data_IF_130359830418
#
_entry.id   IF_130359830418
#
_cell.length_a   1.000
_cell.length_b   1.000
_cell.length_c   1.000
_cell.angle_alpha   90.00
_cell.angle_beta   90.00
_cell.angle_gamma   90.00
#
_symmetry.space_group_name_H-M   'P 1'
#
loop_
_entity.id
_entity.type
_entity.pdbx_description
1 polymer ?
#
# COMPACT_ATOMS: atom_id res chain seq x y z
N UNK A 1 25.90 -20.37 42.27
CA UNK A 1 25.12 -19.03 42.32
C UNK A 1 25.96 -19.22 40.68
N UNK A 2 25.25 -18.58 39.76
CA UNK A 2 26.12 -17.98 38.06
C UNK A 2 25.03 -16.55 37.78
N UNK A 3 25.77 -15.90 37.16
CA UNK A 3 25.03 -15.14 35.84
C UNK A 3 24.53 -14.03 35.81
N UNK A 4 24.72 -13.13 35.98
CA UNK A 4 24.14 -12.12 34.79
C UNK A 4 25.57 -11.08 34.11
N UNK A 5 25.14 -11.63 32.88
CA UNK A 5 25.86 -11.81 31.82
C UNK A 5 25.06 -10.34 30.74
N UNK A 6 25.91 -9.32 30.36
CA UNK A 6 25.42 -8.44 29.16
C UNK A 6 24.57 -7.56 29.24
N UNK A 7 24.87 -6.21 28.84
CA UNK A 7 24.26 -5.27 27.78
C UNK A 7 24.85 -4.27 27.90
N UNK A 8 26.31 -4.75 26.45
CA UNK A 8 26.38 -3.58 25.77
C UNK A 8 25.79 -2.97 24.71
N UNK A 9 25.07 -1.42 25.38
CA UNK A 9 23.77 -1.17 24.71
C UNK A 9 25.24 -0.13 23.03
N UNK A 10 25.16 -0.65 22.04
CA UNK A 10 25.25 -0.19 20.83
C UNK A 10 24.50 1.09 20.75
N UNK A 11 25.53 1.82 21.32
CA UNK A 11 25.29 3.36 20.62
C UNK A 11 25.73 3.81 19.41
N UNK A 12 24.45 4.11 18.81
CA UNK A 12 24.91 4.57 17.03
C UNK A 12 24.10 6.03 17.28
N UNK A 13 25.31 7.07 16.62
CA UNK A 13 24.42 8.05 17.21
C UNK A 13 23.70 8.51 15.64
N UNK A 14 22.39 8.23 15.49
CA UNK A 14 21.82 9.22 14.54
C UNK A 14 21.33 10.62 14.41
N UNK A 15 22.32 11.41 14.23
CA UNK A 15 21.82 13.14 14.09
C UNK A 15 20.92 13.33 13.10
N UNK A 16 19.60 13.92 13.98
CA UNK A 16 18.68 14.49 13.08
C UNK A 16 17.51 14.80 14.40
N UNK A 17 17.25 15.89 14.52
CA UNK A 17 16.42 16.51 15.36
C UNK A 17 15.33 16.40 15.52
N UNK A 18 15.01 15.55 16.49
CA UNK A 18 13.77 15.18 17.10
C UNK A 18 12.85 16.09 17.39
N UNK A 19 11.71 16.53 17.22
CA UNK A 19 11.02 17.26 17.36
C UNK A 19 10.42 17.22 18.87
N UNK A 20 11.19 18.19 19.85
CA UNK A 20 10.49 17.47 21.23
C UNK A 20 9.03 17.58 21.40
N UNK A 21 8.61 18.35 20.90
CA UNK A 21 6.89 18.32 20.96
C UNK A 21 6.35 16.73 20.79
N UNK A 22 6.85 16.17 19.83
CA UNK A 22 6.37 14.66 19.57
C UNK A 22 6.98 14.02 20.33
N UNK A 23 8.01 14.05 21.21
CA UNK A 23 7.94 13.50 22.08
C UNK A 23 7.98 13.75 23.55
N UNK A 24 7.45 14.48 24.00
CA UNK A 24 6.65 15.05 25.27
C UNK A 24 5.17 14.64 24.97
N UNK A 25 4.41 14.61 23.96
CA UNK A 25 3.45 14.08 23.71
C UNK A 25 3.43 12.78 23.84
N UNK A 26 4.24 12.01 23.97
CA UNK A 26 4.46 10.52 23.95
C UNK A 26 5.04 10.18 25.37
N UNK A 27 5.19 11.09 25.74
CA UNK A 27 5.82 10.55 27.34
C UNK A 27 4.86 10.60 28.45
N UNK A 28 4.55 11.33 27.93
CA UNK A 28 3.07 11.48 28.70
C UNK A 28 1.65 10.68 28.57
N UNK A 29 2.09 10.06 27.46
CA UNK A 29 1.04 8.77 27.07
C UNK A 29 1.52 7.57 27.52
N UNK A 30 3.13 7.33 28.50
CA UNK A 30 2.75 6.16 28.50
C UNK A 30 2.40 6.02 30.10
N UNK A 31 1.64 6.63 30.76
CA UNK A 31 1.26 6.37 31.76
C UNK A 31 -0.26 5.56 32.25
N UNK A 32 -0.46 5.27 31.18
CA UNK A 32 -2.17 4.37 30.63
C UNK A 32 -1.73 2.94 29.84
N UNK A 33 -2.54 2.16 29.70
CA UNK A 33 -2.67 0.78 28.98
C UNK A 33 -2.29 1.30 27.34
N UNK A 34 -1.16 1.24 26.83
CA UNK A 34 -0.61 1.66 26.06
C UNK A 34 -1.25 1.33 24.61
N UNK A 35 -1.76 0.23 24.55
CA UNK A 35 -2.39 -0.54 23.47
C UNK A 35 -4.01 0.67 23.16
N UNK A 36 -4.62 0.80 23.81
CA UNK A 36 -5.87 1.50 24.51
C UNK A 36 -5.34 3.47 23.54
N UNK A 37 -4.22 4.03 23.68
CA UNK A 37 -4.05 5.49 23.55
C UNK A 37 -3.95 5.54 22.21
N UNK A 38 -2.76 4.31 21.59
CA UNK A 38 -2.32 4.36 20.28
C UNK A 38 -3.31 4.38 19.15
N UNK A 39 -4.59 3.46 19.29
CA UNK A 39 -5.68 3.12 18.53
C UNK A 39 -6.88 4.59 18.75
N UNK A 40 -7.07 4.76 19.91
CA UNK A 40 -7.60 6.29 19.98
C UNK A 40 -7.05 7.20 19.36
N UNK A 41 -5.63 7.75 19.08
CA UNK A 41 -5.30 8.89 18.63
C UNK A 41 -5.29 8.68 17.06
N UNK A 42 -5.27 7.33 16.52
CA UNK A 42 -5.18 7.06 15.11
C UNK A 42 -6.74 7.18 14.76
N UNK A 43 -7.44 6.50 15.37
CA UNK A 43 -9.29 6.74 15.23
C UNK A 43 -9.28 8.46 14.92
N UNK A 44 -9.10 9.39 16.02
CA UNK A 44 -9.30 10.80 16.04
C UNK A 44 -8.29 11.67 14.74
N UNK A 45 -7.13 11.17 14.71
CA UNK A 45 -6.26 11.43 13.03
C UNK A 45 -7.44 11.16 11.89
N UNK A 46 -7.71 9.91 11.91
CA UNK A 46 -8.65 9.54 11.00
C UNK A 46 -9.99 10.36 10.67
N UNK A 47 -10.97 11.07 12.06
CA UNK A 47 -11.86 11.61 11.76
C UNK A 47 -12.01 12.99 11.44
N UNK A 48 -10.61 13.65 11.46
CA UNK A 48 -9.53 14.85 11.28
C UNK A 48 -9.99 14.89 9.59
N UNK A 49 -9.14 13.67 8.68
CA UNK A 49 -8.70 13.01 7.52
C UNK A 49 -10.68 13.14 6.60
N UNK A 50 -11.26 12.33 7.65
CA UNK A 50 -12.36 12.42 6.96
C UNK A 50 -13.74 13.63 7.04
N UNK A 51 -13.36 14.89 7.85
CA UNK A 51 -14.01 15.84 7.67
C UNK A 51 -13.42 16.89 6.88
N UNK A 52 -11.85 16.95 6.43
CA UNK A 52 -11.35 17.11 5.22
C UNK A 52 -11.57 16.82 3.86
N UNK A 53 -12.17 15.49 3.95
CA UNK A 53 -12.59 15.10 2.84
C UNK A 53 -13.80 15.35 2.36
N UNK A 54 -14.96 15.68 3.35
CA UNK A 54 -16.14 16.09 3.38
C UNK A 54 -16.26 17.50 3.13
N UNK A 55 -15.23 18.49 3.68
CA UNK A 55 -15.44 19.86 3.27
C UNK A 55 -14.88 20.78 2.54
N UNK A 56 -13.24 19.87 2.07
CA UNK A 56 -13.13 20.23 0.81
C UNK A 56 -13.50 19.50 -0.14
N UNK A 57 -13.99 20.45 -1.42
CA UNK A 57 -14.15 19.86 -2.75
C UNK A 57 -13.47 20.51 -3.36
N UNK A 58 -12.46 19.21 -3.70
CA UNK A 58 -10.77 19.50 -4.53
C UNK A 58 -11.01 18.89 -5.87
N UNK A 59 -11.14 19.62 -6.73
CA UNK A 59 -10.47 19.14 -8.32
C UNK A 59 -10.50 17.78 -8.32
N UNK A 60 -9.57 17.47 -7.93
CA UNK A 60 -8.69 15.93 -7.93
C UNK A 60 -8.80 15.27 -6.16
N UNK A 61 -9.91 14.51 -6.07
CA UNK A 61 -10.48 14.35 -4.72
C UNK A 61 -9.17 13.34 -4.57
N UNK A 62 -8.82 12.42 -5.35
CA UNK A 62 -7.75 11.13 -5.16
C UNK A 62 -6.47 11.32 -4.75
N UNK A 63 -6.09 12.92 -4.99
CA UNK A 63 -4.63 13.72 -4.31
C UNK A 63 -4.75 13.60 -2.81
N UNK A 64 -6.03 13.53 -2.26
CA UNK A 64 -6.52 13.88 -0.76
C UNK A 64 -6.70 12.56 -0.13
N UNK A 65 -7.29 11.42 -0.86
CA UNK A 65 -7.20 10.11 -0.57
C UNK A 65 -5.90 9.58 -0.62
N UNK A 66 -4.81 10.02 -1.63
CA UNK A 66 -3.31 9.47 -1.28
C UNK A 66 -2.35 10.07 -0.21
N UNK A 67 -3.12 11.36 0.27
CA UNK A 67 -2.52 11.64 1.19
C UNK A 67 -2.74 11.39 2.66
N UNK A 68 -4.00 11.07 2.54
CA UNK A 68 -4.66 10.37 3.95
C UNK A 68 -4.17 9.16 4.06
N UNK A 69 -3.90 7.80 3.32
CA UNK A 69 -3.90 6.62 3.13
C UNK A 69 -2.08 6.71 3.40
N UNK A 70 -1.61 7.86 2.76
CA UNK A 70 0.18 8.07 3.19
C UNK A 70 0.10 8.29 4.95
N UNK A 71 -0.06 9.05 5.49
CA UNK A 71 -0.80 9.83 6.98
C UNK A 71 -0.88 8.62 7.56
N UNK A 72 -2.13 7.63 7.32
CA UNK A 72 -2.33 6.06 7.72
C UNK A 72 -1.48 5.49 7.84
N UNK A 73 -0.62 5.32 6.82
CA UNK A 73 0.41 4.51 6.57
C UNK A 73 1.94 4.99 8.12
N UNK A 74 1.82 5.78 7.94
CA UNK A 74 3.21 6.30 9.01
C UNK A 74 2.43 6.42 10.10
N UNK A 75 1.02 6.74 10.46
CA UNK A 75 0.64 6.58 11.76
C UNK A 75 0.52 5.21 12.36
N UNK A 76 0.66 4.42 11.12
CA UNK A 76 0.69 2.64 11.91
C UNK A 76 1.73 2.26 11.61
N UNK A 77 2.79 2.71 12.69
CA UNK A 77 3.96 2.25 13.35
C UNK A 77 4.21 0.88 14.06
N UNK A 78 2.98 0.24 13.85
CA UNK A 78 3.01 -0.99 14.65
C UNK A 78 1.96 -2.12 13.74
N UNK A 79 2.22 -3.21 13.79
CA UNK A 79 1.39 -4.18 13.32
C UNK A 79 0.10 -4.70 14.33
N UNK A 80 -0.35 -3.92 14.98
CA UNK A 80 -1.50 -3.93 16.27
C UNK A 80 -2.17 -2.53 15.20
N UNK A 81 -1.78 -1.67 14.52
CA UNK A 81 -2.46 -0.24 13.91
C UNK A 81 -2.29 -0.94 12.06
N UNK A 82 -1.27 -1.42 12.20
CA UNK A 82 -1.47 -1.55 10.31
C UNK A 82 -2.44 -2.16 9.51
N UNK A 83 -3.30 -3.12 10.52
CA UNK A 83 -5.06 -3.57 9.90
C UNK A 83 -5.65 -2.36 9.95
N UNK A 84 -5.93 -1.51 10.73
CA UNK A 84 -6.73 -0.05 10.82
C UNK A 84 -6.42 0.55 9.33
N UNK A 85 -5.45 0.40 8.60
CA UNK A 85 -5.14 1.58 7.53
C UNK A 85 -6.20 0.81 5.96
N UNK A 86 -6.53 -0.99 6.28
CA UNK A 86 -7.03 -1.75 5.40
C UNK A 86 -8.57 -0.87 5.03
N UNK A 87 -9.46 -0.39 6.14
CA UNK A 87 -10.86 0.10 5.95
C UNK A 87 -10.49 1.38 4.88
N UNK A 88 -9.82 1.83 5.26
CA UNK A 88 -9.38 3.11 4.18
C UNK A 88 -9.06 2.85 2.86
N UNK A 89 -8.13 1.86 2.81
CA UNK A 89 -7.63 1.64 1.57
C UNK A 89 -9.02 1.06 0.76
N UNK A 90 -9.83 0.56 1.26
CA UNK A 90 -11.32 -0.34 0.55
C UNK A 90 -11.92 0.83 0.85
N UNK A 91 -12.30 1.34 1.44
CA UNK A 91 -12.90 2.97 1.37
C UNK A 91 -12.98 3.66 -0.50
N UNK A 92 -11.46 4.10 0.11
CA UNK A 92 -10.94 4.83 -1.61
C UNK A 92 -10.89 4.36 -2.61
N UNK A 93 -10.87 2.50 -2.96
CA UNK A 93 -10.89 1.93 -3.57
C UNK A 93 -12.63 1.45 -4.62
N UNK A 94 -13.27 1.70 -3.43
CA UNK A 94 -14.74 1.73 -3.46
C UNK A 94 -15.34 2.57 -4.16
N UNK A 95 -14.60 3.97 -3.69
CA UNK A 95 -15.56 5.55 -3.76
C UNK A 95 -15.10 6.03 -5.33
N UNK A 96 -13.60 5.58 -6.01
CA UNK A 96 -13.46 5.82 -7.52
C UNK A 96 -14.02 4.87 -7.95
N UNK A 97 -14.41 3.52 -8.28
CA UNK A 97 -14.31 2.60 -8.87
C UNK A 97 -15.01 2.34 -10.34
N UNK A 98 -15.95 3.66 -10.18
CA UNK A 98 -17.19 4.16 -10.94
C UNK A 98 -16.77 5.44 -11.96
N UNK A 99 -15.82 5.79 -11.46
CA UNK A 99 -15.13 6.93 -11.71
C UNK A 99 -14.13 6.64 -13.07
N UNK A 100 -14.33 7.31 -14.42
CA UNK A 100 -13.97 6.85 -15.53
C UNK A 100 -12.61 7.77 -15.59
N UNK A 101 -12.36 9.19 -14.92
CA UNK A 101 -11.24 9.79 -14.89
C UNK A 101 -10.29 8.88 -14.11
N UNK A 102 -10.59 8.07 -13.22
CA UNK A 102 -9.55 7.05 -12.10
C UNK A 102 -9.07 5.80 -13.33
N UNK A 103 -9.73 5.45 -13.99
CA UNK A 103 -9.19 4.18 -14.12
C UNK A 103 -8.08 3.74 -14.63
N UNK A 104 -7.64 4.60 -15.60
CA UNK A 104 -5.87 4.37 -15.87
C UNK A 104 -5.15 5.74 -15.17
N UNK A 105 -5.58 5.95 -13.79
CA UNK A 105 -4.47 7.00 -13.22
C UNK A 105 -3.60 5.94 -12.46
N UNK A 106 -2.64 6.72 -12.87
CA UNK A 106 -1.51 5.67 -11.41
C UNK A 106 -1.76 5.40 -10.01
N UNK A 107 -2.02 6.94 -9.10
CA UNK A 107 -2.44 6.73 -8.19
C UNK A 107 -3.13 5.67 -7.67
N UNK A 108 -4.74 5.83 -8.36
CA UNK A 108 -5.80 5.00 -7.83
C UNK A 108 -5.03 3.26 -7.76
N UNK A 109 -4.49 2.72 -9.14
CA UNK A 109 -3.78 1.68 -9.25
C UNK A 109 -2.94 1.18 -8.08
N UNK A 110 -1.82 1.99 -7.78
CA UNK A 110 -1.05 1.98 -6.66
C UNK A 110 -1.57 2.05 -4.98
N UNK A 111 -2.77 2.36 -5.27
CA UNK A 111 -4.20 2.02 -4.07
C UNK A 111 -4.64 1.06 -4.13
N UNK A 112 -5.09 0.51 -5.18
CA UNK A 112 -5.56 -1.05 -5.47
C UNK A 112 -4.20 -2.10 -4.73
N UNK A 113 -2.96 -2.10 -5.35
CA UNK A 113 -1.92 -2.53 -5.46
C UNK A 113 -1.81 -2.78 -4.18
N UNK A 114 -1.55 -1.57 -3.27
CA UNK A 114 -1.34 -1.45 -1.69
C UNK A 114 -2.61 -2.71 -1.02
N UNK A 115 -3.87 -2.43 -1.52
CA UNK A 115 -4.96 -3.44 -1.04
C UNK A 115 -4.81 -5.25 -1.28
N UNK A 116 -4.09 -5.26 -2.13
CA UNK A 116 -4.01 -6.20 -3.30
C UNK A 116 -2.80 -7.20 -1.64
N UNK A 117 -2.22 -6.20 -1.38
CA UNK A 117 -1.00 -6.89 -0.19
C UNK A 117 -1.93 -7.39 0.94
N UNK A 118 -3.12 -6.42 1.36
CA UNK A 118 -3.82 -6.76 2.59
C UNK A 118 -4.61 -8.39 2.38
N UNK A 119 -5.19 -8.44 1.30
CA UNK A 119 -5.94 -9.64 1.02
C UNK A 119 -5.64 -10.97 1.24
N UNK A 120 -6.30 -12.13 1.35
CA UNK A 120 -6.12 -13.40 1.37
C UNK A 120 -5.88 -14.22 -0.08
N UNK A 121 -6.97 -13.85 -0.97
CA UNK A 121 -6.44 -13.57 -2.07
C UNK A 121 -6.29 -12.93 -3.13
N UNK A 122 -5.76 -12.87 -3.17
CA UNK A 122 -5.04 -11.21 -4.46
C UNK A 122 -5.81 -11.47 -5.82
N UNK A 123 -5.45 -13.14 -6.33
CA UNK A 123 -6.43 -13.01 -7.71
C UNK A 123 -7.38 -12.60 -8.18
N UNK A 124 -8.66 -12.84 -7.28
CA UNK A 124 -10.21 -12.03 -6.54
C UNK A 124 -9.63 -10.15 -7.00
N UNK A 125 -8.95 -9.62 -6.36
CA UNK A 125 -8.86 -8.14 -6.43
C UNK A 125 -8.43 -8.01 -8.51
N UNK A 126 -7.20 -8.67 -8.96
CA UNK A 126 -7.29 -8.68 -10.11
C UNK A 126 -8.18 -9.15 -11.04
N UNK A 127 -9.02 -10.25 -10.80
CA UNK A 127 -10.24 -10.24 -11.40
C UNK A 127 -11.13 -9.29 -11.55
N UNK A 128 -10.79 -8.69 -10.48
CA UNK A 128 -12.07 -7.13 -10.37
C UNK A 128 -11.69 -6.39 -11.30
N UNK A 129 -10.03 -5.96 -10.93
CA UNK A 129 -10.45 -4.86 -11.69
C UNK A 129 -9.86 -5.21 -13.45
N UNK A 130 -9.41 -6.50 -13.63
CA UNK A 130 -9.62 -6.79 -14.70
C UNK A 130 -11.14 -6.71 -15.32
N UNK A 131 -12.02 -6.61 -14.84
CA UNK A 131 -13.54 -7.16 -14.98
C UNK A 131 -14.01 -5.73 -15.49
N UNK A 132 -13.68 -4.43 -14.44
CA UNK A 132 -14.17 -3.20 -14.17
C UNK A 132 -13.07 -2.15 -14.88
N UNK A 133 -12.50 -2.53 -15.87
CA UNK A 133 -11.36 -2.05 -16.91
C UNK A 133 -10.36 -0.82 -16.21
N UNK A 134 -9.80 -1.11 -14.90
CA UNK A 134 -8.97 -0.61 -14.17
C UNK A 134 -7.93 -0.75 -14.29
N UNK A 135 -6.95 -0.33 -14.18
CA UNK A 135 -5.35 -0.01 -14.49
C UNK A 135 -4.87 -0.64 -16.34
N UNK A 136 -6.04 -1.25 -16.60
CA UNK A 136 -5.70 -2.09 -17.82
C UNK A 136 -4.57 -1.25 -19.09
N UNK A 137 -4.78 -0.24 -18.82
CA UNK A 137 -3.60 0.89 -19.58
C UNK A 137 -2.22 1.41 -18.98
N UNK A 138 -1.75 0.04 -17.95
CA UNK A 138 -1.00 0.55 -17.04
C UNK A 138 -0.19 -0.44 -17.00
N UNK A 139 1.38 -0.36 -17.32
CA UNK A 139 2.21 -1.53 -17.14
C UNK A 139 2.27 -2.17 -15.63
N UNK A 140 1.78 -1.23 -14.77
CA UNK A 140 1.56 -1.98 -12.97
C UNK A 140 0.90 -2.64 -12.74
N UNK A 141 -0.27 -2.37 -13.38
CA UNK A 141 -1.46 -3.45 -13.31
C UNK A 141 -0.64 -5.22 -13.63
N UNK A 142 -0.40 -5.08 -15.07
CA UNK A 142 0.30 -6.90 -15.42
C UNK A 142 1.48 -7.13 -14.73
N UNK A 143 2.00 -6.56 -14.37
CA UNK A 143 3.64 -6.63 -13.95
C UNK A 143 3.11 -6.66 -12.54
N UNK A 144 2.21 -6.51 -11.46
CA UNK A 144 1.69 -6.66 -9.71
C UNK A 144 1.14 -8.03 -10.05
N UNK A 145 0.08 -8.67 -11.24
CA UNK A 145 -0.74 -9.58 -11.40
C UNK A 145 0.38 -10.40 -11.52
N UNK A 146 0.75 -10.44 -13.00
CA UNK A 146 2.75 -11.86 -13.23
C UNK A 146 2.72 -12.00 -11.71
N UNK A 147 3.69 -11.12 -11.23
CA UNK A 147 4.26 -11.16 -9.89
C UNK A 147 3.41 -12.04 -8.54
N UNK A 148 1.98 -11.71 -8.31
CA UNK A 148 1.14 -12.35 -7.95
C UNK A 148 1.30 -13.83 -8.19
N UNK A 149 0.64 -13.88 -9.24
CA UNK A 149 0.65 -15.33 -10.23
C UNK A 149 2.30 -16.24 -10.12
N UNK A 150 2.90 -15.61 -10.28
CA UNK A 150 4.35 -16.64 -9.68
C UNK A 150 4.74 -16.81 -8.28
N UNK A 151 4.29 -15.61 -7.46
CA UNK A 151 4.80 -16.33 -6.02
C UNK A 151 4.03 -16.62 -5.12
N UNK A 152 2.75 -16.10 -5.23
CA UNK A 152 1.58 -16.79 -4.48
C UNK A 152 0.77 -17.98 -4.83
N UNK A 153 0.73 -18.48 -5.81
CA UNK A 153 0.09 -19.19 -7.02
C UNK A 153 0.66 -20.71 -7.28
N UNK A 154 2.08 -20.16 -7.59
CA UNK A 154 3.13 -20.96 -8.50
C UNK A 154 2.61 -21.26 -10.23
N UNK A 155 1.71 -20.15 -10.91
CA UNK A 155 1.27 -20.13 -12.10
C UNK A 155 1.69 -19.42 -12.97
N UNK A 156 3.38 -19.99 -12.93
CA UNK A 156 3.96 -19.45 -14.21
C UNK A 156 3.79 -19.45 -16.00
N UNK A 157 2.86 -20.19 -16.12
CA UNK A 157 1.70 -20.14 -17.51
C UNK A 157 1.15 -18.48 -17.58
N UNK A 158 0.51 -18.51 -16.51
CA UNK A 158 -0.63 -17.37 -16.24
C UNK A 158 0.00 -16.20 -16.02
N UNK A 159 1.10 -16.34 -15.42
CA UNK A 159 2.12 -14.99 -14.99
C UNK A 159 2.46 -14.18 -16.78
N UNK A 160 2.98 -15.71 -17.59
CA UNK A 160 3.51 -15.28 -18.87
C UNK A 160 2.68 -14.24 -19.62
N UNK A 161 1.25 -15.18 -19.53
CA UNK A 161 0.06 -14.88 -20.46
C UNK A 161 -0.10 -13.02 -20.29
N UNK A 162 -0.23 -12.82 -18.63
CA UNK A 162 -0.66 -11.42 -17.96
C UNK A 162 0.55 -10.71 -18.92
N UNK A 163 1.66 -10.83 -18.64
CA UNK A 163 2.85 -9.81 -19.29
C UNK A 163 2.27 -9.66 -20.87
N UNK A 164 2.38 -10.79 -21.67
CA UNK A 164 2.31 -10.65 -22.59
C UNK A 164 0.90 -9.73 -23.43
N UNK A 165 -0.05 -10.27 -22.18
CA UNK A 165 -1.33 -9.22 -23.40
C UNK A 165 -1.25 -7.97 -22.59
N UNK A 166 -0.62 -7.58 -21.45
CA UNK A 166 0.11 -5.91 -21.39
C UNK A 166 0.43 -5.83 -22.64
N UNK A 167 1.79 -6.26 -22.95
CA UNK A 167 2.44 -5.59 -24.02
C UNK A 167 1.46 -5.30 -25.73
N UNK A 168 0.36 -6.32 -25.78
CA UNK A 168 -0.49 -6.58 -26.68
C UNK A 168 -1.31 -5.38 -26.69
N UNK A 169 -1.41 -4.94 -25.39
CA UNK A 169 -2.20 -3.43 -25.26
C UNK A 169 -1.82 -2.41 -25.08
N UNK A 170 -0.55 -2.88 -25.28
CA UNK A 170 0.45 -1.46 -25.15
C UNK A 170 0.06 -0.41 -23.80
N UNK A 171 0.05 -1.44 -22.92
CA UNK A 171 0.21 -0.50 -21.38
C UNK A 171 1.45 0.38 -21.58
N UNK A 172 1.39 1.30 -20.79
CA UNK A 172 2.35 2.12 -20.57
C UNK A 172 2.96 2.24 -19.02
N UNK A 173 4.23 2.23 -18.77
CA UNK A 173 4.73 2.32 -20.12
C UNK A 173 5.55 1.22 -20.32
N UNK A 174 5.84 1.01 -21.60
CA UNK A 174 5.76 -0.41 -22.54
C UNK A 174 7.14 -0.82 -21.74
N UNK A 175 8.01 -0.43 -22.25
CA UNK A 175 9.50 -0.63 -21.76
C UNK A 175 9.74 -1.38 -20.31
N UNK A 176 8.94 -1.31 -19.24
CA UNK A 176 8.73 -1.87 -18.05
C UNK A 176 8.00 -3.01 -18.32
N UNK A 177 7.20 -3.53 -19.30
CA UNK A 177 6.51 -4.67 -19.38
C UNK A 177 7.45 -5.74 -20.48
N UNK A 178 8.15 -4.98 -21.43
CA UNK A 178 9.54 -6.00 -21.66
C UNK A 178 10.46 -6.46 -21.12
N UNK A 179 10.80 -5.58 -20.34
CA UNK A 179 11.54 -5.67 -19.07
C UNK A 179 11.17 -6.96 -17.99
N UNK A 180 10.10 -6.93 -17.81
CA UNK A 180 9.55 -7.62 -16.93
C UNK A 180 9.20 -9.27 -17.21
N UNK A 181 8.90 -9.25 -18.68
CA UNK A 181 8.77 -9.95 -19.58
C UNK A 181 10.29 -10.81 -19.54
N UNK A 182 11.32 -10.25 -19.71
CA UNK A 182 12.43 -10.85 -20.29
C UNK A 182 13.30 -11.27 -18.67
N UNK A 183 13.15 -10.13 -17.53
CA UNK A 183 13.23 -11.12 -16.73
C UNK A 183 12.64 -12.09 -15.88
N UNK A 184 11.56 -12.51 -16.08
CA UNK A 184 10.45 -13.88 -15.78
C UNK A 184 11.27 -14.87 -16.84
N UNK A 185 11.31 -14.97 -18.19
CA UNK A 185 11.78 -15.48 -18.82
C UNK A 185 13.08 -15.86 -18.26
N UNK A 186 13.91 -15.54 -17.95
CA UNK A 186 15.17 -15.73 -17.59
C UNK A 186 15.32 -16.06 -16.22
N UNK A 187 14.06 -16.09 -15.18
CA UNK A 187 14.41 -16.80 -14.19
C UNK A 187 13.59 -18.14 -14.50
N UNK A 188 12.86 -18.46 -15.22
CA UNK A 188 12.07 -19.79 -15.84
C UNK A 188 13.28 -20.81 -16.45
N UNK A 189 14.26 -20.17 -17.32
CA UNK A 189 15.31 -21.18 -17.68
C UNK A 189 16.60 -21.25 -16.46
N UNK A 190 16.61 -21.37 -15.43
CA UNK A 190 17.61 -21.48 -14.50
C UNK A 190 16.48 -22.79 -14.09
#
# INVERSE_FOLDING_TARGET
>A
SPQIEGSKENVQPLVGGRDVKKLTKQLKSLQCNPTSNTVSIFEEGCREWEAKLDTECPEDPIATWDEYIKWAQQQATSDKVSNLVVPILQRCCRKFQKDERYKNDPRYLRIWIKYVDTVADPTDIFNFLEANGIGQGLALFYTSWALVLELKKNDFTEAYTKLEEGINKRAQPLDKLQAALKQFQHRMNQ
#
